data_IF_548986664357
#
_entry.id   IF_548986664357
#
_cell.length_a   1.000
_cell.length_b   1.000
_cell.length_c   1.000
_cell.angle_alpha   90.00
_cell.angle_beta   90.00
_cell.angle_gamma   90.00
#
_symmetry.space_group_name_H-M   'P 1'
#
loop_
_entity.id
_entity.type
_entity.pdbx_description
1 polymer ?
#
# COMPACT_ATOMS: atom_id res chain seq x y z
N UNK A 1 -20.26 -13.61 -0.49
CA UNK A 1 -20.66 -12.58 -0.53
C UNK A 1 -20.03 -11.49 0.94
N UNK A 2 -19.87 -11.86 1.51
CA UNK A 2 -19.34 -11.13 3.46
C UNK A 2 -17.90 -11.00 3.26
N UNK A 3 -17.34 -11.61 2.43
CA UNK A 3 -15.62 -10.86 2.09
C UNK A 3 -15.88 -9.45 1.28
N UNK A 4 -16.67 -9.39 0.46
CA UNK A 4 -16.95 -8.07 -0.61
C UNK A 4 -17.14 -7.12 0.53
N UNK A 5 -17.70 -7.41 0.84
CA UNK A 5 -18.91 -6.42 2.33
C UNK A 5 -17.05 -5.60 3.01
N UNK A 6 -16.63 -6.32 3.35
CA UNK A 6 -15.53 -5.94 4.65
C UNK A 6 -14.66 -5.02 4.51
N UNK A 7 -14.48 -4.50 3.15
CA UNK A 7 -13.90 -3.59 2.92
C UNK A 7 -14.94 -2.45 2.63
N UNK A 8 -15.57 -2.12 2.58
CA UNK A 8 -16.70 -1.13 2.34
C UNK A 8 -17.11 -0.25 3.29
N UNK A 9 -16.78 -0.95 5.24
CA UNK A 9 -17.31 0.03 6.25
C UNK A 9 -16.16 1.02 6.29
N UNK A 10 -15.00 1.68 5.86
CA UNK A 10 -14.21 1.90 6.31
C UNK A 10 -13.46 2.78 5.24
N UNK A 11 -13.16 4.23 5.46
CA UNK A 11 -12.49 5.52 4.80
C UNK A 11 -11.36 4.65 4.42
N UNK A 12 -10.63 4.13 2.73
CA UNK A 12 -9.42 3.80 2.99
C UNK A 12 -8.07 4.90 3.45
N UNK A 13 -7.31 4.52 3.91
CA UNK A 13 -6.20 5.01 4.62
C UNK A 13 -5.77 6.10 3.39
N UNK A 14 -5.69 5.47 1.68
CA UNK A 14 -5.58 6.54 0.95
C UNK A 14 -6.26 8.09 0.72
N UNK A 15 -7.68 7.90 1.30
CA UNK A 15 -8.75 8.92 1.22
C UNK A 15 -8.69 9.34 2.75
N UNK A 16 -7.55 9.20 3.27
CA UNK A 16 -7.50 10.08 5.09
C UNK A 16 -6.82 11.57 4.55
N UNK A 17 -7.15 12.15 5.62
CA UNK A 17 -6.45 13.52 5.82
C UNK A 17 -4.64 13.32 5.97
N UNK A 18 -4.43 12.21 6.55
CA UNK A 18 -2.80 12.57 6.62
C UNK A 18 -2.14 11.85 5.52
N UNK A 19 -3.07 11.32 4.52
CA UNK A 19 -2.11 11.03 3.09
C UNK A 19 -2.33 11.90 2.76
N UNK A 20 -3.41 12.90 2.49
CA UNK A 20 -3.72 14.18 1.79
C UNK A 20 -2.44 14.98 1.92
N UNK A 21 -2.14 15.49 3.06
CA UNK A 21 -1.32 16.63 3.96
C UNK A 21 0.06 16.10 3.20
N UNK A 22 0.23 14.69 3.52
CA UNK A 22 1.84 13.82 3.28
C UNK A 22 1.46 14.19 1.91
N UNK A 23 0.59 13.80 1.21
CA UNK A 23 0.73 14.01 -0.36
C UNK A 23 1.52 16.02 -0.91
N UNK A 24 0.70 16.92 -0.19
CA UNK A 24 0.97 18.07 -0.37
C UNK A 24 2.52 18.71 0.01
N UNK A 25 2.97 17.44 1.03
CA UNK A 25 4.20 17.86 1.60
C UNK A 25 5.29 17.35 0.34
N UNK A 26 5.07 16.39 -0.24
CA UNK A 26 5.50 15.84 -1.13
C UNK A 26 5.27 16.79 -2.59
N UNK A 27 5.47 17.89 -2.86
CA UNK A 27 4.75 19.00 -3.64
C UNK A 27 3.61 18.57 -4.42
N UNK A 28 2.84 18.06 -4.45
CA UNK A 28 1.51 17.82 -5.26
C UNK A 28 0.35 18.60 -4.46
N UNK A 29 -0.15 19.34 -5.79
CA UNK A 29 -1.79 19.77 -5.41
C UNK A 29 -2.76 18.65 -4.80
N UNK A 30 -3.42 19.04 -3.85
CA UNK A 30 -4.62 17.78 -3.35
C UNK A 30 -5.85 19.01 -3.82
N UNK A 31 -7.16 18.40 -3.89
CA UNK A 31 -8.15 19.03 -3.67
C UNK A 31 -9.04 18.20 -2.96
N UNK A 32 -10.02 18.47 -2.01
CA UNK A 32 -10.61 17.90 -1.37
C UNK A 32 -12.68 18.06 -2.26
N UNK A 33 -13.14 17.15 -1.77
CA UNK A 33 -14.60 17.53 -2.35
C UNK A 33 -15.36 16.59 -1.13
N UNK A 34 -16.74 17.08 -0.72
CA UNK A 34 -17.42 15.89 0.08
C UNK A 34 -18.87 16.28 -0.77
N UNK A 35 -19.93 15.23 -0.53
CA UNK A 35 -21.06 15.12 -0.76
C UNK A 35 -21.69 13.82 -0.26
N UNK A 36 -23.06 14.31 0.50
CA UNK A 36 -23.62 13.47 1.88
C UNK A 36 -22.86 12.64 2.48
N UNK A 37 -21.96 13.37 3.36
CA UNK A 37 -20.87 12.84 4.24
C UNK A 37 -19.80 12.00 3.55
N UNK A 38 -19.72 11.99 2.24
CA UNK A 38 -18.57 10.88 1.67
C UNK A 38 -17.45 12.04 1.13
N UNK A 39 -16.57 12.35 1.90
CA UNK A 39 -15.08 12.91 1.57
C UNK A 39 -14.26 11.91 0.25
N UNK A 40 -13.73 12.54 -0.56
CA UNK A 40 -13.00 12.25 -1.26
C UNK A 40 -11.29 12.98 -1.45
N UNK A 41 -10.41 12.07 -1.51
CA UNK A 41 -9.29 13.22 -1.58
C UNK A 41 -8.73 13.21 -3.37
N UNK A 42 -8.61 14.19 -4.04
CA UNK A 42 -7.79 13.76 -5.36
C UNK A 42 -6.60 14.66 -5.34
N UNK A 43 -5.66 13.77 -6.07
CA UNK A 43 -4.37 14.51 -6.10
C UNK A 43 -3.78 14.57 -7.85
N UNK A 44 -3.22 15.67 -8.14
CA UNK A 44 -2.92 16.27 -9.04
C UNK A 44 -1.21 15.94 -9.27
N UNK A 45 -1.20 14.77 -10.18
CA UNK A 45 -0.03 14.37 -10.75
C UNK A 45 0.37 14.78 -12.58
N UNK A 46 1.75 15.43 -12.53
CA UNK A 46 2.23 15.92 -14.15
C UNK A 46 3.25 15.30 -14.26
N UNK A 47 2.96 14.80 -15.76
CA UNK A 47 3.70 13.68 -16.34
C UNK A 47 4.10 15.00 -17.45
N UNK A 48 5.51 14.92 -17.82
CA UNK A 48 6.23 15.74 -19.36
C UNK A 48 5.42 15.44 -20.31
N UNK A 49 5.40 16.84 -21.47
CA UNK A 49 4.75 16.45 -22.06
C UNK A 49 3.11 16.38 -22.55
N UNK A 50 2.60 15.68 -21.62
CA UNK A 50 0.93 15.33 -21.62
C UNK A 50 0.40 16.60 -20.65
N UNK A 51 1.13 17.04 -19.45
CA UNK A 51 0.99 17.51 -18.75
C UNK A 51 0.01 16.83 -17.66
N UNK A 52 -1.35 17.07 -17.19
CA UNK A 52 -2.07 16.93 -15.89
C UNK A 52 -2.79 15.88 -16.09
N UNK A 53 -3.12 15.07 -14.49
CA UNK A 53 -4.09 14.35 -14.44
C UNK A 53 -4.48 14.26 -12.76
N UNK A 54 -5.83 14.19 -13.10
CA UNK A 54 -6.39 13.49 -11.52
C UNK A 54 -6.24 12.23 -10.97
N UNK A 55 -5.77 11.86 -9.92
CA UNK A 55 -5.94 10.23 -8.97
C UNK A 55 -6.89 10.70 -8.31
N UNK A 56 -7.67 9.67 -7.85
CA UNK A 56 -8.60 8.86 -6.40
C UNK A 56 -8.41 7.98 -6.12
N UNK A 57 -7.45 7.49 -5.37
CA UNK A 57 -6.92 6.49 -4.75
C UNK A 57 -8.36 5.99 -3.71
N UNK A 58 -8.47 4.31 -4.43
CA UNK A 58 -9.53 4.11 -3.69
C UNK A 58 -11.14 5.04 -3.59
N UNK A 59 -11.11 5.47 -3.87
CA UNK A 59 -12.12 6.59 -3.48
C UNK A 59 -13.24 6.74 -4.70
N UNK A 60 -14.83 7.46 -3.97
CA UNK A 60 -15.94 7.80 -4.90
C UNK A 60 -15.26 8.51 -6.34
N UNK A 61 -16.34 8.46 -7.02
CA UNK A 61 -16.46 9.66 -8.33
C UNK A 61 -17.40 10.45 -8.44
N UNK A 62 -17.04 11.47 -8.18
CA UNK A 62 -17.96 12.80 -8.40
C UNK A 62 -17.83 13.37 -9.40
N UNK A 63 -19.56 13.53 -10.12
CA UNK A 63 -19.57 14.22 -11.29
C UNK A 63 -18.89 15.29 -11.40
N UNK A 64 -19.34 16.43 -10.24
CA UNK A 64 -18.65 17.68 -10.35
C UNK A 64 -17.17 17.84 -10.62
N UNK A 65 -16.45 16.84 -10.08
CA UNK A 65 -14.90 16.75 -10.47
C UNK A 65 -14.85 17.05 -12.16
N UNK A 66 -15.59 16.60 -13.05
CA UNK A 66 -15.65 17.25 -14.67
C UNK A 66 -15.30 18.30 -14.70
N UNK A 67 -16.09 19.07 -13.89
CA UNK A 67 -15.96 20.64 -14.41
C UNK A 67 -14.56 21.10 -13.42
N UNK A 68 -14.19 20.75 -12.00
CA UNK A 68 -12.69 21.10 -11.96
C UNK A 68 -11.49 20.83 -13.21
N UNK A 69 -11.69 19.90 -12.96
CA UNK A 69 -10.89 19.13 -14.11
C UNK A 69 -10.59 19.94 -15.75
N UNK A 70 -12.08 20.46 -16.18
CA UNK A 70 -11.63 21.44 -17.15
C UNK A 70 -11.04 22.82 -16.33
N UNK A 71 -11.55 23.35 -15.47
CA UNK A 71 -10.85 24.70 -15.20
C UNK A 71 -9.47 24.29 -14.84
N UNK A 72 -8.87 23.47 -14.18
CA UNK A 72 -7.86 23.05 -13.87
C UNK A 72 -6.47 22.25 -15.62
N UNK A 73 -7.77 22.58 -16.54
CA UNK A 73 -6.63 21.48 -17.49
C UNK A 73 -6.50 20.86 -17.54
N UNK A 74 -6.97 19.48 -16.47
CA UNK A 74 -6.48 18.29 -16.80
C UNK A 74 -7.05 17.58 -18.08
N UNK A 75 -6.19 16.52 -18.66
CA UNK A 75 -6.10 15.59 -19.56
C UNK A 75 -6.93 14.66 -18.88
N UNK A 76 -6.98 13.94 -17.80
CA UNK A 76 -8.15 12.59 -17.48
C UNK A 76 -7.80 12.75 -16.25
N UNK A 77 -8.75 11.81 -15.51
CA UNK A 77 -9.09 11.44 -13.84
C UNK A 77 -9.26 10.09 -13.95
N UNK A 78 -8.21 9.71 -13.58
CA UNK A 78 -7.77 8.55 -12.55
C UNK A 78 -8.28 7.94 -11.53
N UNK A 79 -9.36 6.72 -11.38
CA UNK A 79 -9.76 6.10 -10.08
C UNK A 79 -9.74 4.76 -10.06
N UNK A 80 -9.82 4.41 -9.13
CA UNK A 80 -9.33 2.70 -8.40
C UNK A 80 -11.05 2.36 -8.01
N UNK A 81 -11.89 2.15 -8.40
CA UNK A 81 -13.42 2.09 -8.17
C UNK A 81 -13.34 1.23 -7.55
N UNK A 82 -14.41 0.95 -6.03
CA UNK A 82 -14.35 0.41 -4.51
C UNK A 82 -15.11 -0.99 -5.51
N UNK A 83 -16.18 -1.16 -6.67
CA UNK A 83 -16.61 -2.08 -7.00
C UNK A 83 -17.20 -1.82 -8.13
N UNK A 84 -18.09 -2.68 -9.12
CA UNK A 84 -18.66 -2.23 -9.96
C UNK A 84 -19.75 -1.57 -10.21
N UNK A 85 -20.50 -1.35 -8.77
CA UNK A 85 -21.49 -0.35 -9.32
C UNK A 85 -20.77 1.04 -9.58
N UNK A 86 -19.77 1.20 -8.93
CA UNK A 86 -19.18 2.94 -8.82
C UNK A 86 -18.88 3.23 -10.20
N UNK A 87 -18.60 2.19 -11.68
CA UNK A 87 -18.49 2.42 -12.60
C UNK A 87 -19.58 2.09 -13.52
N UNK A 88 -20.58 1.77 -13.18
CA UNK A 88 -21.55 1.41 -14.26
C UNK A 88 -22.18 2.51 -15.17
N UNK A 89 -22.27 3.62 -14.41
CA UNK A 89 -23.00 4.48 -15.64
C UNK A 89 -22.13 5.89 -15.68
N UNK A 90 -20.74 5.49 -15.72
CA UNK A 90 -19.74 6.12 -16.07
C UNK A 90 -19.15 5.98 -17.22
N UNK A 91 -18.80 6.96 -18.34
CA UNK A 91 -18.20 6.16 -19.71
C UNK A 91 -16.22 6.54 -19.05
N UNK A 92 -15.59 5.37 -18.71
CA UNK A 92 -14.83 5.15 -18.56
C UNK A 92 -13.90 4.39 -19.39
N UNK A 93 -12.44 4.02 -19.76
CA UNK A 93 -11.58 3.39 -20.09
C UNK A 93 -10.45 2.50 -18.81
N UNK A 94 -10.44 1.73 -19.42
CA UNK A 94 -9.13 0.48 -18.58
C UNK A 94 -7.97 1.83 -18.51
N UNK A 95 -7.30 1.93 -17.55
CA UNK A 95 -5.84 2.57 -17.39
C UNK A 95 -5.04 1.70 -17.75
N UNK A 96 -3.47 2.60 -18.18
CA UNK A 96 -3.00 1.40 -18.87
C UNK A 96 -2.33 0.62 -18.22
N UNK A 97 -2.14 1.03 -17.01
CA UNK A 97 -1.53 0.34 -15.91
C UNK A 97 -2.00 0.75 -14.38
N UNK A 98 -2.42 -0.48 -13.38
CA UNK A 98 -2.98 0.16 -11.79
C UNK A 98 -2.00 0.80 -11.47
N UNK A 99 -2.37 1.84 -10.47
CA UNK A 99 -1.82 2.75 -9.32
C UNK A 99 -1.84 2.03 -8.36
N UNK A 100 -2.63 1.28 -7.49
CA UNK A 100 -3.06 0.41 -6.59
C UNK A 100 -2.34 -1.42 -6.90
N UNK A 101 -2.11 -2.22 -6.01
CA UNK A 101 -2.45 -3.51 -6.41
C UNK A 101 -3.63 -3.89 -6.93
N UNK A 102 -3.66 -4.16 -7.53
CA UNK A 102 -5.17 -5.25 -7.87
C UNK A 102 -5.70 -6.53 -6.82
N UNK A 103 -4.72 -6.84 -6.07
CA UNK A 103 -5.19 -7.90 -5.06
C UNK A 103 -3.81 -7.68 -4.29
N UNK A 104 -4.91 -7.52 -2.66
CA UNK A 104 -4.05 -7.97 -1.54
C UNK A 104 -4.39 -8.90 -0.68
N UNK A 105 -3.99 -9.12 0.18
CA UNK A 105 -4.10 -10.21 1.48
C UNK A 105 -4.42 -9.65 3.04
N UNK A 106 -5.58 -9.69 3.56
CA UNK A 106 -6.16 -9.03 4.62
C UNK A 106 -6.47 -10.15 5.24
N UNK A 107 -5.93 -10.23 6.41
CA UNK A 107 -6.29 -11.53 7.69
C UNK A 107 -7.29 -10.57 8.86
N UNK A 108 -7.96 -11.24 9.48
CA UNK A 108 -8.80 -11.28 10.06
C UNK A 108 -8.22 -11.43 11.55
N UNK A 109 -7.94 -10.37 12.32
CA UNK A 109 -6.77 -10.16 13.71
C UNK A 109 -8.24 -10.03 14.94
N UNK A 110 -9.36 -10.42 14.24
CA UNK A 110 -9.70 -10.07 16.13
C UNK A 110 -9.97 -11.91 16.72
N UNK A 111 -9.36 -12.56 16.12
CA UNK A 111 -8.70 -14.23 16.54
C UNK A 111 -7.84 -14.18 17.58
N UNK A 112 -7.95 -14.90 18.75
CA UNK A 112 -6.56 -14.95 19.28
C UNK A 112 -5.20 -15.52 18.70
N UNK A 113 -4.37 -14.95 19.43
CA UNK A 113 -3.09 -15.37 19.25
C UNK A 113 -2.75 -16.52 18.59
N UNK A 114 -3.79 -17.78 19.60
CA UNK A 114 -3.34 -19.14 19.25
C UNK A 114 -4.45 -19.55 18.20
N UNK A 115 -5.08 -19.16 17.76
CA UNK A 115 -5.94 -19.08 16.55
C UNK A 115 -5.04 -18.43 15.23
N UNK A 116 -4.78 -17.39 15.41
CA UNK A 116 -4.02 -17.12 14.01
C UNK A 116 -2.46 -17.92 14.12
N UNK A 117 -1.82 -17.86 15.12
CA UNK A 117 -0.75 -18.87 15.23
C UNK A 117 -1.04 -19.93 14.89
N UNK A 118 -2.26 -20.54 14.66
CA UNK A 118 -2.51 -22.17 13.78
C UNK A 118 -2.93 -22.19 12.58
N UNK A 119 -3.21 -20.83 12.26
CA UNK A 119 -3.76 -20.58 10.81
C UNK A 119 -2.11 -20.59 9.78
N UNK A 120 -1.07 -19.74 10.24
CA UNK A 120 -0.11 -19.75 9.84
C UNK A 120 0.28 -21.17 8.92
N UNK A 121 1.03 -20.92 7.93
CA UNK A 121 2.03 -22.43 7.57
C UNK A 121 2.76 -22.67 8.36
N UNK A 122 2.99 -24.25 8.57
CA UNK A 122 4.36 -24.54 9.81
C UNK A 122 5.31 -23.49 9.50
N UNK A 123 5.85 -23.17 8.29
CA UNK A 123 7.30 -22.66 8.27
C UNK A 123 7.35 -20.79 8.34
N UNK A 124 6.10 -20.33 8.71
CA UNK A 124 5.87 -19.53 8.85
C UNK A 124 5.69 -19.32 10.53
N UNK A 125 5.19 -20.75 11.56
CA UNK A 125 5.89 -20.61 12.90
C UNK A 125 6.56 -20.49 13.42
N UNK A 126 6.99 -21.88 12.46
CA UNK A 126 8.85 -22.09 12.97
C UNK A 126 10.18 -20.54 12.73
N UNK A 127 9.88 -19.91 11.65
CA UNK A 127 10.70 -18.63 11.19
C UNK A 127 10.56 -17.62 13.00
N UNK A 128 9.10 -17.40 13.43
CA UNK A 128 8.50 -16.55 13.75
C UNK A 128 9.31 -17.13 15.19
N UNK A 129 9.10 -18.48 15.36
CA UNK A 129 10.15 -18.91 17.05
C UNK A 129 11.76 -18.91 16.98
N UNK A 130 11.74 -19.38 15.57
CA UNK A 130 13.54 -19.15 15.05
C UNK A 130 13.97 -18.00 15.55
N UNK A 131 13.48 -17.03 14.88
CA UNK A 131 14.06 -15.51 15.29
C UNK A 131 14.22 -15.22 16.49
N UNK A 132 12.73 -15.38 17.36
CA UNK A 132 13.20 -15.17 18.63
C UNK A 132 13.99 -15.67 19.36
N UNK A 133 13.95 -17.39 19.03
CA UNK A 133 15.59 -18.00 19.55
C UNK A 133 16.79 -17.48 19.21
N UNK A 134 16.89 -16.89 18.20
CA UNK A 134 18.26 -16.09 17.39
C UNK A 134 18.17 -14.69 18.72
N UNK A 135 17.45 -14.23 19.30
CA UNK A 135 17.66 -13.03 20.04
C UNK A 135 17.06 -11.86 19.36
N UNK A 136 16.80 -11.55 18.42
CA UNK A 136 15.85 -10.79 17.29
C UNK A 136 15.03 -9.79 18.49
N UNK A 137 15.53 -8.75 18.80
CA UNK A 137 14.73 -7.60 19.66
C UNK A 137 14.06 -6.68 18.10
N UNK A 138 12.50 -6.35 18.70
CA UNK A 138 11.87 -6.04 17.99
C UNK A 138 11.07 -4.74 18.25
N UNK A 139 11.48 -2.92 18.17
CA UNK A 139 11.83 -1.42 18.15
C UNK A 139 10.63 -1.30 17.65
N UNK A 140 9.86 0.34 17.69
CA UNK A 140 8.96 0.83 16.73
C UNK A 140 9.19 1.63 17.52
N UNK A 141 10.24 2.91 16.76
CA UNK A 141 10.22 4.20 16.70
C UNK A 141 10.79 4.78 15.51
N UNK A 142 10.48 6.32 15.10
CA UNK A 142 10.91 7.05 14.13
C UNK A 142 12.58 7.67 14.05
N UNK A 143 13.05 7.10 15.45
CA UNK A 143 15.09 7.20 15.62
C UNK A 143 15.31 6.44 14.60
N UNK A 144 14.71 5.76 13.87
CA UNK A 144 15.17 4.48 13.09
C UNK A 144 15.26 4.62 11.90
N UNK A 145 14.85 6.11 11.04
CA UNK A 145 14.37 6.30 10.07
C UNK A 145 15.45 6.36 8.96
N UNK A 146 16.54 6.63 9.54
CA UNK A 146 18.05 6.36 8.88
C UNK A 146 18.63 4.84 8.34
N UNK A 147 18.42 4.52 9.52
CA UNK A 147 18.14 2.23 9.34
C UNK A 147 17.18 1.77 8.15
N UNK A 148 15.96 2.74 8.09
CA UNK A 148 15.03 2.13 7.64
C UNK A 148 15.58 2.38 5.65
N UNK A 149 16.04 3.75 6.19
CA UNK A 149 16.39 4.36 4.83
C UNK A 149 17.01 3.60 3.99
N UNK A 150 18.82 2.96 4.76
CA UNK A 150 19.47 2.26 4.42
C UNK A 150 19.10 0.41 3.54
N UNK A 151 18.48 0.33 4.72
CA UNK A 151 18.01 -1.07 4.50
C UNK A 151 16.92 -1.18 3.21
N UNK A 152 16.27 0.10 2.88
CA UNK A 152 15.72 0.29 1.62
C UNK A 152 16.38 0.29 0.52
N UNK A 153 17.82 1.31 0.70
CA UNK A 153 18.87 1.30 -0.96
C UNK A 153 19.03 -0.34 -0.95
N UNK A 154 19.93 -0.76 0.77
CA UNK A 154 20.23 -2.30 -0.01
C UNK A 154 19.47 -2.82 -0.69
N UNK A 155 17.84 -3.24 -0.13
CA UNK A 155 16.81 -4.01 -1.15
C UNK A 155 16.38 -3.58 -2.08
N UNK A 156 16.62 -1.91 -2.74
CA UNK A 156 16.28 -1.58 -3.94
C UNK A 156 17.84 -2.07 -4.84
N UNK A 157 18.71 -2.27 -4.82
CA UNK A 157 20.10 -2.67 -5.43
C UNK A 157 20.11 -4.01 -5.75
N UNK A 158 20.03 -4.77 -4.81
CA UNK A 158 19.59 -6.34 -4.42
C UNK A 158 18.88 -6.80 -5.73
N UNK A 159 17.53 -6.06 -5.74
CA UNK A 159 16.56 -6.30 -6.34
C UNK A 159 16.25 -5.85 -7.76
N UNK A 160 17.07 -4.89 -7.79
CA UNK A 160 16.98 -4.12 -9.32
C UNK A 160 15.95 -3.29 -9.50
N UNK A 161 15.26 -2.83 -8.76
CA UNK A 161 13.77 -2.45 -8.10
C UNK A 161 13.97 -0.66 -8.09
N UNK A 162 13.39 0.08 -8.24
CA UNK A 162 13.14 1.13 -7.79
C UNK A 162 12.22 1.62 -6.74
N UNK A 163 12.60 2.04 -5.37
CA UNK A 163 11.56 2.49 -4.44
C UNK A 163 11.47 3.88 -4.66
N UNK A 164 10.52 4.50 -3.92
CA UNK A 164 10.36 5.59 -3.81
C UNK A 164 11.87 6.49 -3.06
N UNK A 165 12.21 7.78 -3.59
CA UNK A 165 13.32 8.21 -3.21
C UNK A 165 12.76 8.37 -1.71
N UNK A 166 14.61 8.44 -0.75
CA UNK A 166 14.16 8.83 0.27
C UNK A 166 13.47 10.14 0.98
N UNK A 167 13.54 10.91 0.02
CA UNK A 167 12.44 12.45 0.55
C UNK A 167 11.72 12.14 0.95
N UNK A 168 10.87 11.12 0.38
CA UNK A 168 9.53 10.51 0.40
C UNK A 168 9.09 9.88 1.13
N UNK A 169 10.05 8.93 1.88
CA UNK A 169 10.16 8.42 2.82
C UNK A 169 10.07 9.16 4.40
N UNK A 170 11.12 10.12 4.20
CA UNK A 170 11.36 11.22 5.38
C UNK A 170 9.69 11.98 5.44
N UNK A 171 9.38 12.46 4.38
CA UNK A 171 8.33 13.35 4.46
C UNK A 171 6.96 12.70 5.10
N UNK A 172 6.76 11.42 4.67
CA UNK A 172 5.70 10.57 5.27
C UNK A 172 5.89 10.22 6.41
N UNK A 173 7.12 9.59 7.16
CA UNK A 173 7.45 9.93 8.68
C UNK A 173 7.22 10.95 9.37
N UNK A 174 7.84 12.04 8.58
CA UNK A 174 7.55 13.16 9.72
C UNK A 174 5.65 14.15 9.53
N UNK A 175 5.31 13.71 8.31
CA UNK A 175 3.92 14.40 8.20
C UNK A 175 2.82 13.35 8.97
N UNK A 176 2.81 12.12 8.92
CA UNK A 176 1.81 11.32 9.48
C UNK A 176 2.40 10.78 10.97
N UNK A 177 1.00 11.06 11.86
CA UNK A 177 1.54 11.25 13.40
C UNK A 177 1.98 9.54 13.67
N UNK A 178 2.83 9.38 14.46
CA UNK A 178 3.21 7.91 15.49
C UNK A 178 2.53 7.28 15.48
N UNK A 179 0.96 7.62 16.72
CA UNK A 179 -0.11 6.74 16.51
C UNK A 179 -0.85 6.29 15.22
N UNK A 180 -0.81 6.29 14.02
CA UNK A 180 -1.59 6.24 12.51
C UNK A 180 0.13 5.48 11.79
N UNK A 181 1.05 6.36 11.67
CA UNK A 181 2.30 5.43 11.13
C UNK A 181 3.32 5.03 12.22
N UNK A 182 3.67 3.38 11.85
CA UNK A 182 5.04 3.37 13.00
C UNK A 182 5.35 2.51 12.15
N UNK A 183 6.71 2.53 12.72
CA UNK A 183 8.23 2.67 12.29
C UNK A 183 8.74 1.12 13.27
N UNK A 184 8.62 0.25 12.44
CA UNK A 184 9.01 -1.05 13.13
C UNK A 184 10.57 -1.25 12.55
N UNK A 185 11.58 -2.06 13.63
CA UNK A 185 12.50 -2.34 13.28
C UNK A 185 13.04 -3.69 13.73
N UNK A 186 13.90 -4.58 13.19
CA UNK A 186 14.24 -6.20 13.76
C UNK A 186 15.86 -5.88 14.46
N UNK A 187 16.42 -5.83 15.60
CA UNK A 187 17.49 -5.37 15.78
C UNK A 187 18.30 -6.82 16.06
N UNK A 188 19.74 -7.06 15.59
CA UNK A 188 20.30 -8.40 16.06
C UNK A 188 21.44 -7.93 16.01
N UNK A 189 22.88 -8.26 17.27
CA UNK A 189 23.78 -7.94 17.75
C UNK A 189 24.06 -6.11 17.11
N UNK A 190 23.08 -6.05 18.34
CA UNK A 190 23.06 -4.39 17.66
C UNK A 190 22.97 -3.47 16.55
N UNK A 191 22.81 -4.36 15.47
CA UNK A 191 22.18 -3.61 14.11
C UNK A 191 21.04 -4.29 13.43
N UNK A 192 20.76 -2.98 12.85
CA UNK A 192 18.76 -3.07 12.50
C UNK A 192 19.33 -3.75 11.19
N UNK A 193 18.58 -4.91 11.05
CA UNK A 193 18.59 -6.06 9.84
C UNK A 193 16.97 -6.25 9.16
N UNK A 194 16.24 -5.33 9.66
CA UNK A 194 14.29 -5.49 9.18
C UNK A 194 13.78 -4.08 9.68
N UNK A 195 13.31 -3.77 8.80
CA UNK A 195 12.37 -2.82 8.93
C UNK A 195 10.92 -3.39 8.38
N UNK A 196 9.38 -2.09 9.00
CA UNK A 196 8.35 -1.98 8.37
C UNK A 196 7.98 -0.50 8.60
N UNK A 197 7.30 -0.16 7.48
CA UNK A 197 6.55 1.07 7.96
C UNK A 197 4.71 0.58 7.81
N UNK A 198 3.99 0.42 9.06
CA UNK A 198 2.99 0.29 9.28
C UNK A 198 2.10 1.28 9.22
N UNK A 199 0.47 1.58 8.78
CA UNK A 199 -0.33 2.71 8.93
C UNK A 199 -1.58 1.70 9.76
N UNK A 200 -1.79 2.39 10.83
CA UNK A 200 -2.78 2.21 11.71
C UNK A 200 -4.31 3.15 11.38
N UNK A 201 -4.71 2.30 10.77
CA UNK A 201 -6.11 3.51 10.21
C UNK A 201 -7.87 2.88 10.29
N UNK A 202 -8.29 3.38 11.39
CA UNK A 202 -9.65 2.92 11.68
C UNK A 202 -9.72 1.32 12.35
N UNK A 203 -10.41 0.54 11.50
CA UNK A 203 -10.01 -1.24 12.60
C UNK A 203 -9.30 -1.73 11.18
N UNK A 204 -8.18 -1.03 10.32
CA UNK A 204 -7.65 -2.46 9.61
C UNK A 204 -6.00 -1.64 9.90
N UNK A 205 -5.08 -1.92 10.13
CA UNK A 205 -3.48 -1.87 9.75
C UNK A 205 -2.86 -2.16 8.52
N UNK A 206 -2.35 -1.56 8.14
CA UNK A 206 -1.75 -1.73 6.87
C UNK A 206 -0.18 -1.83 6.39
N UNK A 207 0.33 -2.80 6.31
CA UNK A 207 1.69 -3.23 6.21
C UNK A 207 2.62 -2.32 4.33
N UNK A 208 3.16 -1.50 4.40
CA UNK A 208 2.85 -0.20 3.10
C UNK A 208 4.24 -0.51 2.85
N UNK A 209 5.39 -0.45 3.44
CA UNK A 209 6.53 -0.86 2.96
C UNK A 209 7.47 -1.69 4.01
N UNK A 210 8.38 -2.59 3.40
CA UNK A 210 9.33 -3.04 4.34
C UNK A 210 10.80 -3.65 3.32
N UNK A 211 11.92 -3.47 4.27
CA UNK A 211 12.94 -3.62 3.52
C UNK A 211 14.00 -4.40 4.68
N UNK A 212 15.02 -5.33 4.32
CA UNK A 212 15.67 -6.40 5.13
C UNK A 212 17.16 -6.13 4.29
N UNK A 213 17.93 -6.39 5.22
CA UNK A 213 19.38 -6.88 5.02
C UNK A 213 19.48 -8.02 4.97
N UNK A 214 19.99 -8.57 3.77
CA UNK A 214 20.17 -10.08 3.15
C UNK A 214 21.18 -11.13 3.69
N UNK A 215 21.93 -9.99 3.85
CA UNK A 215 23.31 -10.79 4.57
C UNK A 215 22.73 -11.86 6.39
N UNK A 216 21.94 -11.08 6.81
CA UNK A 216 20.71 -12.16 8.01
C UNK A 216 19.86 -12.39 7.47
N UNK A 217 19.29 -12.92 6.10
CA UNK A 217 18.38 -13.70 6.04
C UNK A 217 17.79 -15.04 6.74
N UNK A 218 19.15 -15.70 7.30
CA UNK A 218 19.16 -17.17 8.02
C UNK A 218 18.20 -17.05 9.36
N UNK A 219 18.49 -15.90 9.81
CA UNK A 219 17.52 -15.34 10.80
C UNK A 219 16.08 -14.90 11.46
N UNK A 220 15.80 -15.18 10.12
CA UNK A 220 14.23 -14.98 9.84
C UNK A 220 13.14 -13.81 10.58
N UNK A 221 14.16 -12.73 10.58
CA UNK A 221 14.08 -11.40 11.42
C UNK A 221 12.12 -10.90 10.81
N UNK A 222 12.07 -11.02 9.82
CA UNK A 222 10.81 -10.03 8.59
C UNK A 222 9.78 -10.79 9.49
N UNK A 223 9.77 -12.47 9.89
CA UNK A 223 8.52 -12.96 9.98
C UNK A 223 8.10 -12.28 11.43
N UNK A 224 8.49 -12.30 12.48
CA UNK A 224 9.27 -11.90 14.05
C UNK A 224 8.21 -10.50 13.95
N UNK A 225 8.91 -9.80 13.04
CA UNK A 225 8.89 -8.13 12.99
C UNK A 225 7.46 -7.89 12.51
N UNK A 226 6.40 -8.94 11.30
CA UNK A 226 4.89 -9.05 11.21
C UNK A 226 4.22 -9.12 12.25
N UNK A 227 4.68 -10.55 12.84
CA UNK A 227 4.10 -11.03 13.80
C UNK A 227 3.72 -10.00 15.29
N UNK A 228 5.12 -9.44 15.76
CA UNK A 228 4.88 -8.45 16.19
C UNK A 228 4.10 -7.06 15.79
N UNK A 229 3.87 -6.64 14.54
CA UNK A 229 2.83 -5.72 14.06
C UNK A 229 1.19 -6.32 14.08
N UNK A 230 1.18 -7.40 13.86
CA UNK A 230 -0.19 -8.03 14.15
C UNK A 230 -0.85 -7.98 15.59
N UNK A 231 -0.05 -8.37 16.48
CA UNK A 231 -0.16 -8.42 17.74
C UNK A 231 -0.17 -6.58 17.97
N UNK A 232 0.72 -6.22 17.38
CA UNK A 232 0.18 -4.36 18.06
C UNK A 232 -0.85 -3.76 17.75
N UNK A 233 -1.27 -4.31 16.45
CA UNK A 233 -2.29 -3.67 15.75
C UNK A 233 -3.49 -4.26 16.33
N UNK A 234 -4.17 -5.88 16.81
CA UNK A 234 -4.70 -6.29 17.69
C UNK A 234 -4.98 -5.70 18.88
N UNK A 235 -4.23 -5.02 19.59
CA UNK A 235 -3.95 -4.37 20.95
C UNK A 235 -4.56 -3.15 20.67
N UNK A 236 -4.12 -2.41 19.67
CA UNK A 236 -4.56 -1.21 19.36
C UNK A 236 -6.20 -1.18 18.88
N UNK A 237 -7.31 -2.42 19.12
CA UNK A 237 -8.29 -2.11 18.41
C UNK A 237 -8.62 -2.20 16.74
N UNK A 238 -7.06 -3.07 16.12
CA UNK A 238 -7.74 -2.88 14.93
C UNK A 238 -8.06 -4.51 14.74
N UNK A 239 -9.17 -4.78 13.43
CA UNK A 239 -9.99 -6.01 13.47
C UNK A 239 -9.06 -6.31 12.06
N UNK A 240 -8.43 -5.91 11.65
CA UNK A 240 -8.07 -6.54 10.34
C UNK A 240 -6.50 -5.62 10.17
N UNK A 241 -5.80 -6.87 9.32
CA UNK A 241 -3.97 -6.73 8.71
C UNK A 241 -4.00 -6.80 7.35
N UNK A 242 -3.62 -5.86 6.93
CA UNK A 242 -3.47 -5.94 5.62
C UNK A 242 -1.74 -5.66 5.15
N UNK A 243 -1.56 -6.93 4.59
CA UNK A 243 -0.07 -7.55 4.29
C UNK A 243 0.03 -6.26 2.66
N UNK A 244 -0.93 -5.58 2.26
CA UNK A 244 -0.54 -4.77 0.98
C UNK A 244 -0.85 -6.15 -0.43
N UNK A 245 -0.01 -5.10 -1.46
CA UNK A 245 -0.58 -6.32 -2.58
C UNK A 245 0.31 -7.45 -2.36
N UNK A 246 -0.40 -8.56 -3.25
CA UNK A 246 0.36 -9.56 -3.80
C UNK A 246 -0.11 -9.72 -4.87
N UNK A 247 0.52 -10.83 -6.05
CA UNK A 247 0.07 -12.24 -7.41
C UNK A 247 -0.15 -12.86 -6.98
N UNK A 248 -1.04 -13.83 -6.54
CA UNK A 248 -1.60 -15.03 -6.84
C UNK A 248 -1.40 -15.84 -8.17
N UNK A 249 -2.06 -14.92 -9.37
CA UNK A 249 -2.14 -15.50 -10.93
C UNK A 249 -0.36 -15.35 -11.34
N UNK A 250 -0.12 -15.98 -11.97
CA UNK A 250 1.37 -16.04 -13.23
C UNK A 250 2.39 -16.26 -12.47
N UNK A 251 2.75 -17.30 -13.31
CA UNK A 251 4.03 -18.41 -12.87
C UNK A 251 5.05 -17.75 -12.76
N UNK A 252 6.27 -17.58 -12.19
CA UNK A 252 7.36 -17.04 -11.71
C UNK A 252 7.20 -15.63 -12.10
N UNK A 253 6.55 -15.16 -11.37
CA UNK A 253 7.05 -13.17 -11.44
C UNK A 253 7.68 -12.87 -10.07
N UNK A 254 7.86 -11.62 -10.50
CA UNK A 254 9.13 -10.68 -9.64
C UNK A 254 8.59 -10.76 -7.84
N UNK A 255 7.11 -11.03 -7.68
CA UNK A 255 6.31 -10.88 -6.96
C UNK A 255 5.99 -12.27 -5.91
N UNK A 256 7.14 -13.39 -6.47
CA UNK A 256 6.61 -14.46 -5.95
C UNK A 256 7.17 -15.05 -4.56
N UNK A 257 8.47 -14.14 -4.04
CA UNK A 257 8.87 -14.35 -3.04
C UNK A 257 8.00 -14.03 -1.85
N UNK A 258 7.68 -12.79 -2.19
CA UNK A 258 6.92 -11.48 -1.12
C UNK A 258 5.01 -12.52 -1.12
N UNK A 259 5.28 -12.65 -2.22
CA UNK A 259 3.65 -13.24 -2.67
C UNK A 259 3.38 -14.80 -1.25
N UNK A 260 4.83 -15.73 -1.59
CA UNK A 260 4.66 -16.79 -0.32
C UNK A 260 4.85 -15.66 0.90
N UNK A 261 5.85 -15.27 1.44
CA UNK A 261 5.91 -14.54 2.34
C UNK A 261 4.75 -14.41 3.30
N UNK A 262 3.85 -13.42 2.58
CA UNK A 262 2.34 -12.68 3.04
C UNK A 262 1.58 -13.78 3.44
N UNK A 263 1.25 -14.95 2.16
CA UNK A 263 0.35 -15.80 1.67
C UNK A 263 0.52 -16.62 3.40
N UNK A 264 2.06 -16.97 4.03
CA UNK A 264 2.09 -17.70 4.94
C UNK A 264 1.50 -17.48 6.49
N UNK A 265 0.96 -16.46 6.38
CA UNK A 265 0.34 -16.00 7.68
C UNK A 265 -0.97 -16.10 7.85
N UNK A 266 -1.60 -16.88 6.83
CA UNK A 266 -3.02 -17.49 6.92
C UNK A 266 -3.00 -18.84 6.03
N UNK A 267 -3.88 -19.50 6.39
CA UNK A 267 -3.72 -20.79 4.93
C UNK A 267 -5.08 -20.58 4.87
N UNK A 268 -6.09 -20.16 5.44
CA UNK A 268 -7.76 -20.12 5.34
C UNK A 268 -8.12 -19.07 5.08
N UNK A 269 -7.05 -17.86 4.68
CA UNK A 269 -7.56 -16.58 4.20
C UNK A 269 -7.42 -16.60 2.64
N UNK A 270 -8.18 -16.13 1.69
CA UNK A 270 -7.51 -15.63 0.28
C UNK A 270 -7.92 -14.20 0.21
N UNK A 271 -6.93 -14.13 -0.85
CA UNK A 271 -6.66 -12.71 -1.23
C UNK A 271 -8.10 -11.67 -1.69
N UNK A 272 -8.03 -10.87 -1.99
CA UNK A 272 -9.12 -10.08 -2.39
C UNK A 272 -8.04 -9.27 -3.56
N UNK A 273 -9.39 -9.14 -4.17
CA UNK A 273 -9.19 -8.75 -6.11
C UNK A 273 -10.00 -7.33 -6.10
N UNK A 274 -9.49 -6.40 -6.51
CA UNK A 274 -9.91 -5.32 -6.93
C UNK A 274 -10.06 -4.98 -8.35
N UNK A 275 -11.00 -4.16 -8.74
CA UNK A 275 -10.94 -3.82 -10.41
C UNK A 275 -9.84 -2.82 -10.72
N UNK A 276 -9.23 -2.78 -10.22
CA UNK A 276 -7.79 -2.00 -10.69
C UNK A 276 -8.30 -0.45 -11.28
N UNK A 277 -7.61 0.16 -11.86
CA UNK A 277 -7.81 1.88 -12.37
C UNK A 277 -8.51 1.91 -13.64
N UNK A 278 -9.32 3.15 -13.58
CA UNK A 278 -10.16 3.22 -14.84
C UNK A 278 -9.57 4.52 -14.99
N UNK A 279 -10.38 5.25 -16.35
CA UNK A 279 -9.21 6.33 -16.44
C UNK A 279 -11.15 6.76 -17.16
N UNK A 280 -11.33 8.30 -16.65
CA UNK A 280 -12.58 9.39 -17.31
C UNK A 280 -11.82 10.10 -18.20
N UNK A 281 -11.87 10.26 -19.30
CA UNK A 281 -11.26 11.37 -20.83
C UNK A 281 -11.74 12.82 -20.35
N UNK A 282 -11.19 13.51 -19.67
CA UNK A 282 -11.13 15.04 -20.39
C UNK A 282 -11.03 15.64 -21.76
N UNK A 283 -9.38 15.75 -21.86
CA UNK A 283 -9.09 16.21 -22.83
C UNK A 283 -8.70 14.79 -24.05
N UNK A 284 -9.44 14.68 -24.66
CA UNK A 284 -8.62 13.24 -25.83
C UNK A 284 -7.39 13.79 -26.43
N UNK A 285 -7.28 14.93 -26.89
CA UNK A 285 -6.13 15.17 -27.53
C UNK A 285 -4.83 14.17 -26.68
N UNK A 286 -4.67 15.19 -24.97
CA UNK A 286 -3.70 14.55 -24.41
C UNK A 286 -3.87 13.18 -24.00
N UNK A 287 -5.08 12.69 -23.94
CA UNK A 287 -4.68 10.89 -23.25
C UNK A 287 -4.04 10.39 -24.45
N UNK A 288 -4.48 10.70 -25.81
CA UNK A 288 -4.14 9.91 -26.96
C UNK A 288 -2.69 10.04 -26.68
N UNK A 289 -2.10 11.30 -26.49
CA UNK A 289 -0.66 11.19 -26.61
C UNK A 289 -0.35 10.24 -25.47
N UNK A 290 -0.50 10.32 -24.16
CA UNK A 290 -0.35 9.64 -22.95
C UNK A 290 -0.78 8.31 -23.53
N UNK A 291 -1.25 7.59 -24.00
CA UNK A 291 -1.79 6.14 -24.86
C UNK A 291 -0.15 6.07 -25.35
N UNK A 292 -0.32 6.94 -26.05
CA UNK A 292 1.31 6.46 -26.98
C UNK A 292 2.52 5.95 -26.59
N UNK A 293 2.61 7.14 -25.65
CA UNK A 293 3.83 7.15 -24.70
C UNK A 293 3.90 5.83 -23.74
N UNK A 294 2.48 5.34 -23.11
CA UNK A 294 2.52 4.26 -22.50
C UNK A 294 3.07 2.99 -23.24
N UNK A 295 2.14 2.88 -24.42
CA UNK A 295 2.58 2.13 -25.50
C UNK A 295 4.50 1.59 -25.73
N UNK A 296 4.68 2.88 -26.41
CA UNK A 296 6.54 2.64 -26.42
C UNK A 296 7.29 2.61 -25.31
N UNK A 297 6.70 2.75 -24.10
CA UNK A 297 7.04 2.15 -22.46
C UNK A 297 7.50 0.70 -22.14
N UNK A 298 5.83 0.46 -22.62
CA UNK A 298 6.03 -1.43 -22.89
C UNK A 298 6.54 -1.97 -23.52
N UNK A 299 6.90 -1.47 -24.53
CA UNK A 299 8.05 -1.95 -25.69
C UNK A 299 9.48 -2.09 -25.48
N UNK A 300 9.87 -0.93 -24.79
CA UNK A 300 11.46 -0.76 -24.23
C UNK A 300 11.52 -1.77 -22.76
#
# INVERSE_FOLDING_TARGET
>A
MEEKAIISENIDFLQSEEWREFQEKTGKQTFHMERNGIGINVIEHKLPVVGKYFYIPRGEFFEELIELAKKEKIGWIRFDPKNEKSIKNLKVVKAPHDMQPKETFVIDIKKSEEQLLSEMKPKTRYNINLAQKKGIAINSSIKYVDDFLRLVRMTAERKGIKFHPEDYYRKMIETIPENILKLYVAEYNNKVIAANLVVFSGKTAIYLHGATDDEYRNVMAPYLLQWQAIKDAKNSGCERYDFGGVKTTGVNNSWSGITKFKLGFSQVTKSVEFLGSYDIIINPIKYFFYRIIQRIKSIL
#
